data_IF_211459392160
#
_entry.id   IF_211459392160
#
_cell.length_a   1.000
_cell.length_b   1.000
_cell.length_c   1.000
_cell.angle_alpha   90.00
_cell.angle_beta   90.00
_cell.angle_gamma   90.00
#
_symmetry.space_group_name_H-M   'P 1'
#
loop_
_entity.id
_entity.type
_entity.pdbx_description
1 polymer ?
#
# COMPACT_ATOMS: atom_id res chain seq x y z
N UNK A 1 81.58 -15.39 -22.61
CA UNK A 1 80.35 -14.06 -22.94
C UNK A 1 79.26 -14.63 -21.93
N UNK A 2 79.34 -14.51 -20.45
CA UNK A 2 77.86 -14.88 -19.76
C UNK A 2 78.03 -13.90 -18.29
N UNK A 3 77.58 -12.59 -18.56
CA UNK A 3 77.59 -11.74 -17.61
C UNK A 3 76.35 -11.99 -16.69
N UNK A 4 76.88 -12.39 -14.90
CA UNK A 4 75.73 -12.70 -14.35
C UNK A 4 75.47 -11.35 -13.46
N UNK A 5 73.74 -11.22 -14.32
CA UNK A 5 73.39 -10.01 -14.18
C UNK A 5 73.01 -9.76 -12.64
N UNK A 6 73.10 -8.98 -11.85
CA UNK A 6 72.77 -8.99 -10.21
C UNK A 6 71.26 -9.15 -9.41
N UNK A 7 71.74 -9.85 -9.19
CA UNK A 7 70.09 -10.45 -8.24
C UNK A 7 69.63 -9.52 -7.83
N UNK A 8 69.82 -8.17 -7.12
CA UNK A 8 68.81 -7.53 -6.54
C UNK A 8 67.92 -6.82 -7.13
N UNK A 9 68.05 -6.86 -8.24
CA UNK A 9 67.26 -6.28 -9.37
C UNK A 9 65.45 -7.58 -9.58
N UNK A 10 65.72 -8.60 -9.37
CA UNK A 10 64.36 -9.57 -9.21
C UNK A 10 63.91 -9.69 -7.54
N UNK A 11 64.61 -9.00 -6.60
CA UNK A 11 64.27 -8.83 -5.14
C UNK A 11 63.35 -8.00 -5.22
N UNK A 12 63.98 -6.52 -6.23
CA UNK A 12 63.32 -5.18 -6.24
C UNK A 12 61.92 -5.65 -7.09
N UNK A 13 61.38 -5.86 -7.81
CA UNK A 13 60.27 -6.37 -8.91
C UNK A 13 59.88 -7.11 -7.67
N UNK A 14 59.59 -7.80 -6.80
CA UNK A 14 59.21 -8.58 -6.02
C UNK A 14 58.54 -7.74 -4.84
N UNK A 15 59.08 -6.72 -4.51
CA UNK A 15 58.57 -6.12 -3.22
C UNK A 15 57.56 -4.99 -3.70
N UNK A 16 57.58 -4.36 -5.32
CA UNK A 16 56.59 -3.44 -6.13
C UNK A 16 55.38 -4.28 -6.29
N UNK A 17 55.64 -5.44 -6.76
CA UNK A 17 54.90 -6.39 -6.88
C UNK A 17 53.49 -6.57 -5.79
N UNK A 18 54.54 -6.94 -4.62
CA UNK A 18 53.68 -7.09 -3.45
C UNK A 18 52.96 -5.31 -3.14
N UNK A 19 53.58 -4.51 -3.05
CA UNK A 19 52.89 -3.14 -2.69
C UNK A 19 51.79 -2.59 -3.83
N UNK A 20 52.08 -3.08 -4.79
CA UNK A 20 50.68 -3.34 -5.65
C UNK A 20 49.44 -4.16 -5.28
N UNK A 21 49.63 -5.59 -4.65
CA UNK A 21 48.48 -6.21 -4.40
C UNK A 21 48.18 -5.58 -2.84
N UNK A 22 48.95 -4.78 -1.90
CA UNK A 22 48.43 -4.49 -1.15
C UNK A 22 47.33 -2.92 -1.60
N UNK A 23 47.78 -2.29 -2.63
CA UNK A 23 47.05 -1.41 -2.78
C UNK A 23 45.97 -1.43 -3.82
N UNK A 24 45.35 -2.86 -4.39
CA UNK A 24 44.88 -3.13 -5.34
C UNK A 24 43.58 -3.48 -4.76
N UNK A 25 43.31 -3.59 -3.19
CA UNK A 25 42.16 -4.42 -2.44
C UNK A 25 41.79 -3.52 -1.70
N UNK A 26 41.73 -2.52 -2.35
CA UNK A 26 40.90 -1.06 -1.46
C UNK A 26 39.33 -1.93 -2.46
N UNK A 27 38.56 -2.72 -1.59
CA UNK A 27 37.06 -2.97 -1.51
C UNK A 27 36.52 -1.50 -1.99
N UNK A 28 35.89 -1.23 -3.25
CA UNK A 28 34.57 -0.39 -3.24
C UNK A 28 33.30 -0.85 -2.10
N UNK A 29 33.83 -0.03 -1.00
CA UNK A 29 32.43 -0.16 -0.13
C UNK A 29 31.43 0.31 -0.81
N UNK A 30 30.84 -0.16 -1.57
CA UNK A 30 29.16 -0.28 -2.18
C UNK A 30 28.75 0.56 -1.00
N UNK A 31 28.88 1.59 -0.41
CA UNK A 31 28.33 2.30 0.01
C UNK A 31 26.59 2.12 -0.10
N UNK A 32 26.14 1.65 0.60
CA UNK A 32 24.32 0.89 1.05
C UNK A 32 24.23 2.61 0.71
N UNK A 33 23.86 2.96 0.09
CA UNK A 33 22.50 4.23 0.20
C UNK A 33 21.63 3.13 0.34
N UNK A 34 21.02 3.33 1.93
CA UNK A 34 19.86 2.61 2.51
C UNK A 34 19.25 3.97 2.01
N UNK A 35 18.40 3.72 0.78
CA UNK A 35 17.11 4.73 0.83
C UNK A 35 16.38 4.77 2.62
N UNK A 36 16.61 5.55 3.30
CA UNK A 36 16.81 5.43 5.06
C UNK A 36 15.29 6.61 5.20
N UNK A 37 15.29 7.19 4.41
CA UNK A 37 13.54 7.54 4.16
C UNK A 37 12.95 6.20 2.84
N UNK A 38 12.27 5.25 3.32
CA UNK A 38 11.34 5.52 2.76
C UNK A 38 10.26 6.55 2.43
N UNK A 39 9.97 6.50 1.01
CA UNK A 39 9.44 8.16 0.62
C UNK A 39 8.16 8.10 1.88
N UNK A 40 8.28 9.42 2.12
CA UNK A 40 6.85 10.23 2.89
C UNK A 40 6.15 9.53 1.91
N UNK A 41 6.06 9.78 0.28
CA UNK A 41 5.11 9.94 -0.75
C UNK A 41 4.65 8.43 -1.05
N UNK A 42 4.87 7.24 0.01
CA UNK A 42 4.54 6.09 0.13
C UNK A 42 3.55 5.73 1.13
N UNK A 43 2.19 4.98 1.49
CA UNK A 43 1.74 4.46 1.86
C UNK A 43 1.90 3.57 2.89
N UNK A 44 2.82 3.35 4.20
CA UNK A 44 3.37 2.35 5.14
C UNK A 44 2.46 1.14 5.29
N UNK A 45 0.95 0.77 4.59
CA UNK A 45 0.48 -0.36 4.40
C UNK A 45 -0.72 0.06 3.08
N UNK A 46 -0.82 -1.04 2.29
CA UNK A 46 -1.96 -0.99 1.55
C UNK A 46 -3.04 -1.47 1.46
N UNK A 47 -4.11 -1.36 1.44
CA UNK A 47 -5.31 -2.17 1.94
C UNK A 47 -6.29 -2.30 0.58
N UNK A 48 -6.92 -3.30 0.15
CA UNK A 48 -7.64 -3.30 -0.91
C UNK A 48 -9.24 -3.90 0.09
N UNK A 49 -10.25 -3.59 -0.04
CA UNK A 49 -11.56 -4.11 0.40
C UNK A 49 -12.53 -3.20 -0.21
N UNK A 50 -13.63 -3.94 -0.37
CA UNK A 50 -15.00 -3.40 -0.88
C UNK A 50 -16.27 -2.95 0.14
N UNK A 51 -16.72 -2.09 -0.11
CA UNK A 51 -17.77 -1.42 0.38
C UNK A 51 -19.08 -1.70 0.13
N UNK A 52 -19.72 -1.99 0.82
CA UNK A 52 -21.10 -2.10 0.34
C UNK A 52 -22.27 -1.56 0.79
N UNK A 53 -22.83 -0.42 0.13
CA UNK A 53 -23.97 -0.01 0.31
C UNK A 53 -25.65 -0.99 -0.12
N UNK A 54 -26.31 -1.41 0.58
CA UNK A 54 -28.05 -1.63 0.39
C UNK A 54 -28.83 -0.56 0.67
N UNK A 55 -29.06 0.38 0.00
CA UNK A 55 -30.15 1.63 0.72
C UNK A 55 -31.66 0.88 0.66
N UNK A 56 -32.30 1.42 1.61
CA UNK A 56 -33.81 0.98 2.53
C UNK A 56 -34.97 1.37 0.78
N UNK A 57 -35.46 0.95 0.69
CA UNK A 57 -36.27 0.91 -0.76
C UNK A 57 -37.84 1.01 0.05
N UNK A 58 -38.16 1.00 1.53
CA UNK A 58 -39.47 1.14 1.82
C UNK A 58 -39.97 -0.72 2.21
N UNK A 59 -39.52 -1.92 1.25
CA UNK A 59 -39.74 -3.30 1.53
C UNK A 59 -38.63 -4.10 1.90
N UNK A 60 -37.36 -3.70 1.82
CA UNK A 60 -36.00 -4.34 2.48
C UNK A 60 -35.40 -4.40 3.64
N UNK A 61 -36.21 -3.82 4.49
CA UNK A 61 -35.74 -3.67 6.02
C UNK A 61 -34.87 -4.54 6.44
N UNK A 62 -35.06 -6.16 6.23
CA UNK A 62 -34.09 -7.09 6.78
C UNK A 62 -32.78 -6.93 5.82
N UNK A 63 -32.92 -6.57 5.01
CA UNK A 63 -31.47 -6.35 4.27
C UNK A 63 -30.82 -5.09 4.11
N UNK A 64 -31.29 -4.04 4.42
CA UNK A 64 -30.62 -2.58 4.15
C UNK A 64 -29.36 -2.48 5.00
N UNK A 65 -28.46 -1.55 4.48
CA UNK A 65 -27.78 -1.41 5.54
C UNK A 65 -27.32 0.21 5.79
N UNK A 66 -28.20 0.38 4.87
CA UNK A 66 -28.29 2.31 4.59
C UNK A 66 -29.82 2.76 4.52
N UNK A 67 -29.96 3.85 5.09
CA UNK A 67 -31.64 4.71 5.06
C UNK A 67 -31.00 6.17 4.63
N UNK A 68 -32.28 6.62 4.12
CA UNK A 68 -32.56 8.28 3.82
C UNK A 68 -33.33 8.06 5.80
N UNK A 69 -32.30 9.51 5.99
CA UNK A 69 -32.78 9.62 7.20
C UNK A 69 -33.74 11.05 7.65
N UNK A 70 -33.19 11.83 6.18
CA UNK A 70 -34.62 13.36 6.27
C UNK A 70 -35.49 13.24 5.11
N UNK A 71 -36.69 13.40 4.76
CA UNK A 71 -37.73 13.34 3.52
C UNK A 71 -36.35 14.81 3.17
N UNK A 72 -36.10 14.56 1.83
CA UNK A 72 -35.71 15.76 1.08
C UNK A 72 -36.06 15.94 0.81
N UNK A 73 -35.98 18.04 0.79
CA UNK A 73 -36.68 19.56 0.76
C UNK A 73 -37.56 19.02 -0.65
N UNK A 74 -38.60 20.10 -1.20
CA UNK A 74 -39.29 20.11 -2.75
C UNK A 74 -38.03 20.78 -3.45
N UNK A 75 -37.40 21.65 -3.13
CA UNK A 75 -35.95 21.78 -3.93
C UNK A 75 -34.87 20.92 -4.27
N UNK A 76 -34.99 19.96 -3.57
CA UNK A 76 -33.96 19.33 -3.55
C UNK A 76 -34.77 17.88 -4.62
N UNK A 77 -36.01 17.72 -4.34
CA UNK A 77 -36.22 17.54 -5.22
C UNK A 77 -36.85 17.72 -6.68
N UNK A 78 -36.47 18.97 -7.14
CA UNK A 78 -36.87 19.25 -8.48
C UNK A 78 -35.81 19.04 -9.58
N UNK A 79 -34.62 18.84 -9.05
CA UNK A 79 -33.55 18.12 -9.74
C UNK A 79 -33.08 16.53 -9.29
N UNK A 80 -33.38 15.75 -9.72
CA UNK A 80 -32.52 14.22 -9.56
C UNK A 80 -32.02 14.11 -10.50
N UNK A 81 -30.26 13.44 -10.37
CA UNK A 81 -29.79 12.45 -11.37
C UNK A 81 -29.62 10.98 -10.45
N UNK A 82 -30.15 9.80 -11.75
CA UNK A 82 -30.64 8.73 -11.23
C UNK A 82 -31.03 8.01 -9.63
N UNK A 83 -32.05 9.03 -9.16
CA UNK A 83 -32.91 8.89 -8.18
C UNK A 83 -31.85 9.32 -6.57
N UNK A 84 -30.76 10.02 -6.91
CA UNK A 84 -30.29 10.78 -6.43
C UNK A 84 -30.66 12.38 -6.01
N UNK A 85 -30.68 13.36 -5.04
CA UNK A 85 -31.16 14.29 -4.45
C UNK A 85 -30.15 15.25 -3.64
N UNK A 86 -30.34 16.72 -4.27
CA UNK A 86 -29.35 17.75 -3.52
C UNK A 86 -29.39 17.70 -1.68
N UNK A 87 -28.57 17.32 -1.77
CA UNK A 87 -28.97 17.80 -0.03
C UNK A 87 -29.27 16.91 1.20
N UNK A 88 -29.74 15.08 0.17
CA UNK A 88 -29.86 14.34 1.05
C UNK A 88 -28.86 13.11 1.51
N UNK A 89 -29.78 13.39 3.09
CA UNK A 89 -29.04 12.82 4.23
C UNK A 89 -28.76 10.96 4.00
N UNK A 90 -27.78 10.01 4.15
CA UNK A 90 -28.04 8.95 3.86
C UNK A 90 -27.43 8.53 5.41
N UNK A 91 -27.77 7.69 6.04
CA UNK A 91 -26.98 7.57 8.00
C UNK A 91 -26.74 5.52 7.05
N UNK A 92 -26.09 5.09 7.44
CA UNK A 92 -25.41 3.91 7.02
C UNK A 92 -25.09 3.29 8.26
N UNK A 93 -24.98 1.71 8.37
CA UNK A 93 -23.93 0.59 8.60
C UNK A 93 -23.70 -0.80 7.61
N UNK A 94 -23.04 -0.19 7.28
CA UNK A 94 -22.44 -0.67 5.66
C UNK A 94 -21.52 -1.71 6.24
N UNK A 95 -21.23 -3.06 5.25
CA UNK A 95 -20.33 -3.75 5.43
C UNK A 95 -18.74 -3.62 4.78
N UNK A 96 -18.07 -3.78 5.27
CA UNK A 96 -16.78 -3.90 4.74
C UNK A 96 -16.20 -5.03 4.29
N UNK A 97 -15.69 -5.69 3.44
CA UNK A 97 -15.46 -7.54 3.40
C UNK A 97 -13.76 -7.12 2.21
N UNK A 98 -13.51 -8.30 2.59
CA UNK A 98 -12.00 -8.80 1.56
C UNK A 98 -12.79 -8.99 0.21
N UNK A 99 -13.93 -9.32 -0.08
CA UNK A 99 -13.97 -10.08 -1.65
C UNK A 99 -15.47 -9.04 -2.06
N UNK A 100 -15.87 -9.66 -2.74
CA UNK A 100 -16.62 -8.45 -3.87
C UNK A 100 -18.23 -8.62 -3.42
N UNK A 101 -18.37 -9.82 -3.05
CA UNK A 101 -19.71 -10.42 -2.51
C UNK A 101 -20.22 -9.73 -0.79
N UNK A 102 -21.15 -9.36 -0.91
CA UNK A 102 -21.83 -8.94 0.67
C UNK A 102 -21.73 -10.15 1.28
N UNK A 103 -21.38 -9.80 2.42
CA UNK A 103 -21.77 -11.17 3.57
C UNK A 103 -23.14 -11.47 3.85
N UNK A 104 -23.59 -12.64 3.40
CA UNK A 104 -25.09 -12.93 3.84
C UNK A 104 -25.03 -12.51 5.15
N UNK A 105 -25.91 -11.73 5.22
CA UNK A 105 -26.62 -11.29 6.79
C UNK A 105 -27.42 -12.37 7.45
N UNK A 106 -26.28 -13.36 8.24
CA UNK A 106 -26.72 -14.09 9.11
C UNK A 106 -27.66 -13.69 10.41
N UNK A 107 -29.17 -13.28 9.73
CA UNK A 107 -29.73 -12.81 11.14
C UNK A 107 -29.90 -13.89 12.23
N UNK A 108 -29.27 -13.51 13.21
CA UNK A 108 -29.45 -14.20 14.43
C UNK A 108 -30.61 -13.87 14.81
N UNK A 109 -31.84 -14.47 14.86
CA UNK A 109 -32.94 -13.99 15.35
C UNK A 109 -32.84 -14.21 17.12
N UNK A 110 -32.20 -13.17 17.05
CA UNK A 110 -31.96 -12.27 19.00
C UNK A 110 -32.92 -12.01 19.51
N UNK A 111 -33.67 -12.37 19.90
CA UNK A 111 -34.53 -12.67 21.20
C UNK A 111 -35.17 -11.16 21.68
N UNK A 112 -35.74 -10.31 21.29
CA UNK A 112 -36.43 -9.12 22.32
C UNK A 112 -36.43 -9.77 23.76
N UNK A 113 -35.99 -9.35 24.09
CA UNK A 113 -36.83 -9.17 25.93
C UNK A 113 -37.67 -8.04 26.08
#
# INVERSE_FOLDING_TARGET
MQGLTPTYKLSSISVVIMLLVLTGGGGVAHGRKKKLVSSYDEPCQQMTVYYHDILYDGTNTANATSAVAAQPTLLSRSVSVNDTYFGEVVVFNDAVTAGRAPRASTSTTGRSR
#
